data_IF_521468937950
#
_entry.id   IF_521468937950
#
_cell.length_a   1.000
_cell.length_b   1.000
_cell.length_c   1.000
_cell.angle_alpha   90.00
_cell.angle_beta   90.00
_cell.angle_gamma   90.00
#
_symmetry.space_group_name_H-M   'P 1'
#
loop_
_entity.id
_entity.type
_entity.pdbx_description
1 polymer ?
#
# COMPACT_ATOMS: atom_id res chain seq x y z
N UNK A 1 15.28 16.45 4.26
CA UNK A 1 14.65 16.52 5.45
C UNK A 1 14.20 14.77 6.08
N UNK A 2 14.72 14.42 6.78
CA UNK A 2 15.03 12.86 7.50
C UNK A 2 13.59 12.75 8.03
N UNK A 3 13.19 11.04 8.44
CA UNK A 3 11.85 10.46 8.69
C UNK A 3 12.19 11.11 10.23
N UNK A 4 13.03 11.58 11.16
CA UNK A 4 13.09 12.07 12.18
C UNK A 4 11.88 13.43 12.60
N UNK A 5 12.25 14.65 11.77
CA UNK A 5 11.50 15.27 11.81
C UNK A 5 10.39 15.35 10.98
N UNK A 6 9.53 14.48 9.93
CA UNK A 6 8.41 14.49 9.11
C UNK A 6 7.03 14.47 10.31
N UNK A 7 7.09 14.16 11.56
CA UNK A 7 5.66 14.22 12.24
C UNK A 7 5.92 15.81 12.73
N UNK A 8 6.74 16.54 12.77
CA UNK A 8 7.13 17.74 13.27
C UNK A 8 6.01 18.52 11.85
N UNK A 9 7.12 18.15 10.94
CA UNK A 9 7.06 19.05 9.22
C UNK A 9 5.49 18.77 8.99
N UNK A 10 4.92 17.45 9.20
CA UNK A 10 3.41 17.07 9.05
C UNK A 10 2.36 18.17 9.98
N UNK A 11 2.86 18.42 10.80
CA UNK A 11 2.45 19.16 11.98
C UNK A 11 2.04 20.91 11.47
N UNK A 12 3.22 21.05 10.88
CA UNK A 12 3.29 22.71 10.48
C UNK A 12 2.81 22.85 8.98
N UNK A 13 3.18 21.79 8.18
CA UNK A 13 2.45 22.09 6.73
C UNK A 13 1.17 21.64 6.77
N UNK A 14 0.87 20.79 7.19
CA UNK A 14 -0.71 19.83 7.14
C UNK A 14 -1.16 19.63 5.99
N UNK A 15 -0.35 19.08 5.38
CA UNK A 15 -0.38 18.55 4.03
C UNK A 15 -2.05 17.55 4.07
N UNK A 16 -2.05 17.62 2.29
CA UNK A 16 -3.60 17.04 2.47
C UNK A 16 -3.74 15.59 1.51
N UNK A 17 -2.35 15.53 0.87
CA UNK A 17 -2.00 14.14 0.17
C UNK A 17 -0.70 14.06 0.84
N UNK A 18 0.11 12.68 0.86
CA UNK A 18 1.33 12.43 1.56
C UNK A 18 1.46 11.49 0.25
N UNK A 19 2.74 11.43 -0.62
CA UNK A 19 3.48 9.86 -0.71
C UNK A 19 4.47 9.56 -0.52
N UNK A 20 4.78 8.24 -0.40
CA UNK A 20 5.58 7.50 0.48
C UNK A 20 5.72 6.38 0.23
N UNK A 21 7.33 5.34 0.40
CA UNK A 21 7.29 4.13 0.35
C UNK A 21 7.11 3.36 1.32
N UNK A 22 6.47 2.12 1.36
CA UNK A 22 5.65 1.12 2.03
C UNK A 22 6.93 1.21 3.34
N UNK A 23 7.85 1.51 3.55
CA UNK A 23 9.40 1.44 4.80
C UNK A 23 8.83 2.32 5.66
N UNK A 24 8.36 3.39 5.20
CA UNK A 24 8.11 4.91 5.84
C UNK A 24 6.82 4.27 6.85
N UNK A 25 5.91 3.41 6.28
CA UNK A 25 4.21 3.21 6.82
C UNK A 25 4.50 2.29 8.10
N UNK A 26 5.79 1.53 7.37
CA UNK A 26 6.49 0.54 8.41
C UNK A 26 6.66 0.98 9.69
N UNK A 27 8.18 1.68 9.42
CA UNK A 27 8.33 2.56 10.88
C UNK A 27 7.00 3.55 11.74
N UNK A 28 6.71 3.84 10.65
CA UNK A 28 5.54 4.71 12.06
C UNK A 28 4.60 3.86 12.24
N UNK A 29 4.09 2.82 11.74
CA UNK A 29 3.22 1.76 12.02
C UNK A 29 3.95 1.27 13.97
N UNK A 30 5.09 0.66 13.41
CA UNK A 30 5.89 0.42 14.81
C UNK A 30 6.43 1.74 15.50
N UNK A 31 6.36 2.67 15.22
CA UNK A 31 6.60 3.64 16.77
C UNK A 31 5.34 4.19 17.51
N UNK A 32 4.20 3.88 16.48
CA UNK A 32 2.69 4.20 16.80
C UNK A 32 2.48 2.96 17.84
N UNK A 33 2.84 1.61 17.60
CA UNK A 33 2.39 0.47 18.46
C UNK A 33 3.22 0.77 19.58
N UNK A 34 4.12 1.00 19.50
CA UNK A 34 5.69 1.05 20.59
C UNK A 34 4.99 2.07 21.64
N UNK A 35 4.65 3.32 21.03
CA UNK A 35 3.85 4.46 21.86
C UNK A 35 2.96 3.91 22.41
N UNK A 36 1.85 3.40 22.09
CA UNK A 36 0.62 2.80 22.53
C UNK A 36 0.73 1.54 24.15
N UNK A 37 1.76 0.82 23.17
CA UNK A 37 2.19 -0.35 24.48
C UNK A 37 2.78 0.62 25.89
N UNK A 38 3.86 1.60 25.60
CA UNK A 38 4.20 2.37 26.43
C UNK A 38 2.92 3.05 27.00
N UNK A 39 2.26 3.79 27.09
CA UNK A 39 0.91 4.40 27.58
C UNK A 39 0.34 3.30 28.74
N UNK A 40 0.43 1.87 28.10
CA UNK A 40 -0.34 0.83 28.37
C UNK A 40 -1.62 1.17 28.80
N UNK A 41 -2.32 0.15 29.70
CA UNK A 41 -3.73 0.40 30.60
C UNK A 41 -4.66 0.58 29.39
N UNK A 42 -5.70 1.74 29.78
CA UNK A 42 -7.00 2.09 29.33
C UNK A 42 -6.91 2.67 27.92
N UNK A 43 -5.58 3.38 27.83
CA UNK A 43 -5.09 3.69 26.77
C UNK A 43 -4.82 2.93 25.37
N UNK A 44 -4.28 2.01 25.80
CA UNK A 44 -3.85 1.20 24.98
C UNK A 44 -5.16 0.16 24.55
N UNK A 45 -5.87 -0.59 25.35
CA UNK A 45 -7.43 -0.93 25.44
C UNK A 45 -8.15 -0.26 24.22
N UNK A 46 -8.47 1.20 24.61
CA UNK A 46 -9.19 1.97 23.68
C UNK A 46 -8.52 2.25 22.33
N UNK A 47 -7.03 2.09 22.14
CA UNK A 47 -6.35 2.52 20.83
C UNK A 47 -6.55 0.86 20.46
N UNK A 48 -6.42 -0.24 20.59
CA UNK A 48 -7.05 -1.29 19.81
C UNK A 48 -7.77 -1.70 19.27
N UNK A 49 -8.89 -1.37 20.51
CA UNK A 49 -10.12 -1.10 20.06
C UNK A 49 -10.50 -0.62 18.65
N UNK A 50 -9.93 0.48 18.66
CA UNK A 50 -10.33 1.59 17.85
C UNK A 50 -10.06 0.81 16.08
N UNK A 51 -8.64 0.13 16.61
CA UNK A 51 -8.19 -0.63 15.33
C UNK A 51 -8.89 -2.12 14.88
N UNK A 52 -9.43 -2.54 15.58
CA UNK A 52 -10.20 -3.56 15.66
C UNK A 52 -11.84 -3.46 15.21
N UNK A 53 -12.53 -2.18 15.59
CA UNK A 53 -13.62 -1.80 15.12
C UNK A 53 -13.38 -0.84 13.74
N UNK A 54 -12.46 -0.51 13.57
CA UNK A 54 -12.11 0.39 12.31
C UNK A 54 -12.02 -0.95 11.11
N UNK A 55 -11.05 -1.71 11.21
CA UNK A 55 -11.28 -3.14 10.25
C UNK A 55 -12.29 -3.92 10.20
N UNK A 56 -13.15 -4.24 11.46
CA UNK A 56 -14.47 -4.50 10.87
C UNK A 56 -15.67 -3.97 10.29
N UNK A 57 -15.44 -2.26 10.54
CA UNK A 57 -16.27 -1.11 9.79
C UNK A 57 -15.49 -1.49 7.99
N UNK A 58 -14.33 -1.56 8.13
CA UNK A 58 -13.97 -1.56 6.45
C UNK A 58 -13.93 -2.44 5.83
N UNK A 59 -13.98 -4.39 6.44
CA UNK A 59 -14.48 -5.30 5.43
C UNK A 59 -16.08 -5.35 5.32
N UNK A 60 -16.41 -5.06 6.68
CA UNK A 60 -18.10 -5.44 6.39
C UNK A 60 -19.24 -4.29 7.11
N UNK A 61 -18.70 -3.25 7.11
CA UNK A 61 -19.75 -1.73 7.84
C UNK A 61 -21.04 -2.58 8.12
N UNK A 62 -22.05 -3.52 7.53
CA UNK A 62 -23.60 -4.34 7.38
C UNK A 62 -23.43 -4.79 8.77
N UNK A 63 -21.70 -5.75 9.70
CA UNK A 63 -21.94 -6.29 10.50
C UNK A 63 -21.94 -5.93 11.86
N UNK A 64 -21.49 -4.45 11.78
CA UNK A 64 -21.56 -3.63 13.41
C UNK A 64 -22.77 -4.10 13.41
N UNK A 65 -22.81 -4.45 15.22
CA UNK A 65 -24.28 -4.00 15.86
C UNK A 65 -24.50 -2.63 16.46
N UNK A 66 -25.36 -2.34 16.86
CA UNK A 66 -25.48 -1.17 17.47
C UNK A 66 -24.99 -0.84 18.36
N UNK A 67 -24.28 -1.33 19.51
CA UNK A 67 -23.38 -1.63 20.32
C UNK A 67 -22.04 -0.71 19.98
N UNK A 68 -21.89 -1.66 18.66
CA UNK A 68 -20.29 -1.49 18.26
C UNK A 68 -20.68 0.01 17.24
N UNK A 69 -20.97 0.76 16.99
CA UNK A 69 -21.70 1.58 15.82
C UNK A 69 -21.33 2.89 16.85
N UNK A 70 -22.04 2.62 18.53
CA UNK A 70 -21.58 3.94 19.58
C UNK A 70 -20.24 3.75 20.04
N UNK A 71 -19.78 2.40 20.15
CA UNK A 71 -18.33 2.45 20.53
C UNK A 71 -17.63 2.95 19.85
N UNK A 72 -17.86 2.68 18.05
CA UNK A 72 -16.67 3.34 17.22
C UNK A 72 -16.86 4.96 17.02
N UNK A 73 -17.61 5.22 17.50
CA UNK A 73 -18.01 7.04 17.37
C UNK A 73 -17.46 7.36 18.46
N UNK A 74 -17.53 6.88 19.88
CA UNK A 74 -16.76 7.32 20.63
C UNK A 74 -15.06 6.94 20.38
N UNK A 75 -14.61 6.06 20.30
CA UNK A 75 -13.27 5.95 19.95
C UNK A 75 -13.18 7.00 18.76
N UNK A 76 -13.55 7.14 17.59
CA UNK A 76 -13.30 8.12 16.39
C UNK A 76 -13.12 9.52 17.23
N UNK A 77 -13.74 9.93 18.48
CA UNK A 77 -13.69 10.94 18.93
C UNK A 77 -12.14 11.14 19.91
N UNK A 78 -11.95 10.25 20.74
CA UNK A 78 -11.38 10.03 21.30
C UNK A 78 -9.46 9.56 21.14
N UNK A 79 -9.24 8.71 20.03
CA UNK A 79 -8.74 8.14 19.77
C UNK A 79 -8.23 8.55 18.25
N UNK A 80 -8.74 8.29 17.00
CA UNK A 80 -8.88 8.77 15.53
C UNK A 80 -8.42 9.51 15.54
N UNK A 81 -9.36 10.76 16.15
CA UNK A 81 -9.43 12.62 15.44
C UNK A 81 -7.86 12.92 16.26
N UNK A 82 -7.48 12.16 17.44
CA UNK A 82 -5.80 12.42 17.92
C UNK A 82 -4.60 11.93 17.12
N UNK A 83 -5.15 11.00 16.30
CA UNK A 83 -4.67 10.27 15.53
C UNK A 83 -4.11 11.40 14.02
N UNK A 84 -5.49 11.37 13.65
CA UNK A 84 -5.23 12.53 12.58
C UNK A 84 -4.64 13.88 12.71
N UNK A 85 -4.80 14.32 13.55
CA UNK A 85 -4.41 15.67 14.35
C UNK A 85 -3.09 15.46 14.27
N UNK A 86 -1.97 14.65 14.67
CA UNK A 86 -0.78 14.17 14.35
C UNK A 86 -0.25 14.17 13.10
N UNK A 87 -1.29 13.91 12.00
CA UNK A 87 -1.03 14.00 10.73
C UNK A 87 -1.32 14.90 10.08
N UNK A 88 -1.46 16.79 11.06
CA UNK A 88 -1.65 17.70 10.27
C UNK A 88 -3.40 18.01 10.26
N UNK A 89 -4.28 17.28 10.54
CA UNK A 89 -5.73 17.41 10.73
C UNK A 89 -6.56 17.54 9.20
N UNK A 90 -5.58 17.41 8.28
CA UNK A 90 -6.21 18.10 6.99
C UNK A 90 -5.99 16.79 5.60
N UNK A 91 -5.07 15.78 5.99
CA UNK A 91 -4.91 14.22 5.59
C UNK A 91 -5.94 14.00 4.82
N UNK A 92 -6.27 14.05 3.38
CA UNK A 92 -6.89 12.89 2.99
C UNK A 92 -6.62 11.72 2.23
N UNK A 93 -5.72 11.66 1.75
CA UNK A 93 -4.98 10.33 1.80
C UNK A 93 -3.60 10.50 1.31
N UNK A 94 -2.80 9.20 2.07
CA UNK A 94 -1.80 8.18 2.43
C UNK A 94 -1.59 8.05 0.83
N UNK A 95 -0.51 8.08 -0.19
CA UNK A 95 -0.26 7.52 -1.52
C UNK A 95 0.74 6.55 -0.96
N UNK A 96 0.72 5.21 -1.22
CA UNK A 96 2.02 4.08 -0.77
C UNK A 96 2.58 3.61 -2.28
N UNK A 97 3.37 3.65 -2.78
CA UNK A 97 4.13 2.88 -4.15
C UNK A 97 5.66 3.29 -3.86
N UNK A 98 5.87 2.01 -4.94
CA UNK A 98 7.41 1.89 -5.37
C UNK A 98 7.63 0.26 -4.69
N UNK A 99 6.83 0.00 -3.51
CA UNK A 99 6.99 -1.59 -3.58
C UNK A 99 5.77 -1.81 -2.83
N UNK A 100 5.60 -3.52 -2.66
CA UNK A 100 4.14 -3.52 -1.97
C UNK A 100 4.37 -3.54 -0.42
N UNK A 101 3.18 -3.12 -0.28
CA UNK A 101 2.72 -2.48 1.04
C UNK A 101 1.90 -3.81 1.59
N UNK A 102 2.29 -3.97 2.72
CA UNK A 102 1.78 -5.08 4.05
C UNK A 102 0.48 -4.60 4.22
N UNK A 103 -0.65 -5.36 3.85
CA UNK A 103 -2.00 -5.41 4.00
C UNK A 103 -2.98 -4.73 5.13
N UNK A 104 -1.91 -5.79 6.18
CA UNK A 104 -1.94 -5.48 7.48
C UNK A 104 -1.55 -4.11 8.22
N UNK A 105 -0.61 -3.59 7.79
CA UNK A 105 -0.37 -2.15 7.99
C UNK A 105 -1.00 -1.41 7.18
N UNK A 106 -1.63 -1.55 5.72
CA UNK A 106 -2.63 -0.57 4.88
C UNK A 106 -4.15 -0.40 6.12
N UNK A 107 -4.13 -1.82 6.37
CA UNK A 107 -5.45 -1.99 7.59
C UNK A 107 -4.94 -1.28 8.69
N UNK A 108 -4.46 -1.51 8.83
CA UNK A 108 -4.55 -0.72 10.69
C UNK A 108 -4.48 0.99 10.57
N UNK A 109 -3.97 1.55 9.29
CA UNK A 109 -3.81 3.00 9.16
C UNK A 109 -5.23 3.40 9.10
N UNK A 110 -5.95 2.74 7.73
CA UNK A 110 -7.29 2.77 7.86
C UNK A 110 -7.78 2.16 8.71
N UNK A 111 -8.01 1.70 9.45
CA UNK A 111 -8.67 1.18 10.47
C UNK A 111 -8.56 2.62 11.89
N UNK A 112 -7.54 3.50 11.86
CA UNK A 112 -7.15 4.52 12.60
C UNK A 112 -7.85 5.68 11.86
N UNK A 113 -8.76 5.85 10.87
CA UNK A 113 -9.20 7.32 9.69
C UNK A 113 -8.35 7.54 9.09
N UNK A 114 -7.38 6.90 8.65
CA UNK A 114 -6.30 7.47 7.66
C UNK A 114 -6.50 6.54 6.55
N UNK A 115 -6.56 7.63 5.16
CA UNK A 115 -7.17 6.95 3.63
C UNK A 115 -5.79 6.84 3.65
N UNK A 116 -4.97 4.98 3.43
CA UNK A 116 -4.25 4.97 2.42
C UNK A 116 -4.72 4.19 0.84
N UNK A 117 -3.61 4.47 0.10
CA UNK A 117 -3.80 4.03 -0.99
C UNK A 117 -2.61 3.77 -1.82
N UNK A 118 -2.73 2.15 -2.26
CA UNK A 118 -1.92 1.86 -2.60
C UNK A 118 -1.53 1.94 -4.13
N UNK A 119 -0.49 2.56 -4.87
CA UNK A 119 -0.23 3.04 -6.50
C UNK A 119 0.56 1.84 -7.22
N UNK A 120 0.75 1.01 -8.27
CA UNK A 120 1.32 0.91 -9.01
C UNK A 120 1.98 1.39 -10.46
N UNK A 121 2.93 1.22 -10.68
CA UNK A 121 4.15 1.58 -11.96
C UNK A 121 5.31 2.04 -11.61
N UNK A 122 6.10 2.25 -12.44
CA UNK A 122 7.48 2.36 -12.69
C UNK A 122 8.15 3.82 -13.64
N UNK A 123 9.14 3.88 -13.43
CA UNK A 123 9.90 5.15 -14.28
C UNK A 123 9.10 5.18 -15.68
N UNK A 124 9.22 4.35 -16.22
CA UNK A 124 8.75 3.68 -17.62
C UNK A 124 7.53 3.82 -17.70
N UNK A 125 6.71 4.33 -17.04
CA UNK A 125 5.21 4.47 -17.05
C UNK A 125 4.65 6.10 -16.11
N UNK A 126 5.93 7.12 -16.23
CA UNK A 126 5.52 7.95 -15.28
C UNK A 126 4.87 8.62 -14.38
N UNK A 127 4.74 7.72 -13.21
CA UNK A 127 5.01 6.66 -12.70
C UNK A 127 4.21 5.88 -12.72
N UNK A 128 2.91 6.09 -13.14
CA UNK A 128 1.45 5.59 -12.77
C UNK A 128 1.10 4.72 -13.88
N UNK A 129 0.25 3.05 -13.55
CA UNK A 129 -0.30 2.47 -13.98
C UNK A 129 -1.63 2.40 -13.61
N UNK A 130 -1.17 1.71 -12.20
CA UNK A 130 -2.94 1.92 -11.74
C UNK A 130 -2.86 2.37 -9.84
N UNK A 131 -3.89 3.13 -9.51
CA UNK A 131 -4.25 3.24 -7.99
C UNK A 131 -5.10 3.40 -7.40
N UNK A 132 -5.63 2.59 -6.23
CA UNK A 132 -6.91 2.49 -5.73
C UNK A 132 -7.17 3.90 -5.40
N UNK A 133 -8.59 3.60 -5.29
CA UNK A 133 -9.51 4.93 -5.17
C UNK A 133 -9.95 5.16 -3.93
N UNK A 134 -10.37 6.27 -3.36
CA UNK A 134 -10.82 6.57 -1.91
C UNK A 134 -12.31 6.08 -1.81
N UNK A 135 -12.56 5.60 -1.01
CA UNK A 135 -13.97 4.64 -0.82
C UNK A 135 -14.20 3.43 -2.01
N UNK A 136 -13.28 2.66 -2.46
CA UNK A 136 -13.49 1.68 -3.33
C UNK A 136 -11.75 1.22 -3.40
N UNK A 137 -11.21 1.43 -2.11
CA UNK A 137 -9.72 0.99 -1.62
C UNK A 137 -9.64 -0.83 -1.31
N UNK A 138 -8.60 -1.65 -1.97
CA UNK A 138 -8.94 -2.97 -1.54
C UNK A 138 -7.15 -2.99 -1.03
N UNK A 139 -7.52 -3.07 -0.21
CA UNK A 139 -5.58 -3.77 0.76
C UNK A 139 -4.80 -4.58 0.15
N UNK A 140 -5.23 -5.32 -0.83
CA UNK A 140 -4.45 -6.41 -1.62
C UNK A 140 -4.19 -6.00 -2.89
N UNK A 141 -4.56 -4.81 -3.59
CA UNK A 141 -4.78 -4.81 -5.11
C UNK A 141 -3.58 -2.79 -5.13
N UNK A 142 -3.56 -3.08 -6.38
CA UNK A 142 -3.22 -1.46 -6.13
C UNK A 142 -4.21 -0.58 -7.21
N UNK A 143 -5.69 -1.23 -7.32
CA UNK A 143 -6.52 -0.16 -7.71
C UNK A 143 -6.64 -0.46 -9.04
N UNK A 144 -7.78 0.16 -9.76
CA UNK A 144 -8.74 0.00 -10.94
C UNK A 144 -7.10 0.67 -11.49
N UNK A 145 -7.08 0.51 -13.26
CA UNK A 145 -6.11 1.43 -14.29
C UNK A 145 -6.57 2.64 -14.27
N UNK A 146 -5.44 3.67 -14.54
CA UNK A 146 -5.54 5.15 -14.39
C UNK A 146 -6.26 5.67 -16.14
N UNK A 147 -6.69 6.37 -16.60
CA UNK A 147 -7.30 6.89 -17.60
C UNK A 147 -6.39 7.12 -18.62
N UNK A 148 -6.40 6.80 -19.91
CA UNK A 148 -5.54 6.64 -20.74
C UNK A 148 -4.29 5.47 -20.92
N UNK A 149 -5.07 4.50 -19.89
CA UNK A 149 -3.55 3.38 -19.78
C UNK A 149 -4.48 2.19 -20.04
N UNK A 150 -3.63 1.28 -20.74
CA UNK A 150 -4.71 -0.14 -21.29
C UNK A 150 -3.87 -0.82 -20.55
N UNK A 151 -4.34 -1.98 -19.79
CA UNK A 151 -3.32 -3.22 -19.02
C UNK A 151 -3.62 -4.31 -19.51
N UNK A 152 -3.32 -5.44 -19.70
CA UNK A 152 -3.58 -6.81 -19.93
C UNK A 152 -2.35 -7.48 -19.34
N UNK A 153 -2.91 -8.88 -18.68
CA UNK A 153 -1.68 -9.64 -18.64
C UNK A 153 -1.40 -10.74 -19.68
N UNK A 154 -0.15 -10.62 -19.66
CA UNK A 154 0.12 -12.07 -21.06
C UNK A 154 0.15 -13.37 -20.37
N UNK A 155 -0.04 -14.05 -21.28
CA UNK A 155 -0.18 -16.22 -21.02
C UNK A 155 0.79 -16.33 -19.97
N UNK A 156 2.07 -15.81 -19.41
CA UNK A 156 2.98 -15.71 -18.26
C UNK A 156 2.65 -15.20 -17.14
N UNK A 157 1.51 -14.56 -17.30
CA UNK A 157 1.10 -13.54 -16.05
C UNK A 157 1.80 -11.90 -16.20
N UNK A 158 2.70 -12.01 -17.16
CA UNK A 158 3.64 -10.38 -17.01
C UNK A 158 2.45 -9.52 -17.31
N UNK A 159 2.58 -8.24 -16.31
CA UNK A 159 1.38 -7.03 -16.82
C UNK A 159 2.18 -6.76 -17.61
N UNK A 160 1.29 -6.39 -19.04
CA UNK A 160 1.70 -5.09 -20.10
C UNK A 160 0.72 -4.00 -20.05
N UNK A 161 1.44 -3.08 -20.30
CA UNK A 161 0.74 -1.65 -20.02
C UNK A 161 1.09 -0.68 -21.26
N UNK A 162 0.14 -0.41 -21.93
CA UNK A 162 0.18 0.46 -23.28
C UNK A 162 -0.79 1.82 -22.62
N UNK A 163 0.15 3.28 -23.40
CA UNK A 163 -1.21 4.26 -23.35
C UNK A 163 0.10 5.67 -23.29
N UNK A 164 -0.48 6.89 -23.04
CA UNK A 164 0.17 7.92 -23.11
C UNK A 164 1.23 8.09 -21.96
N UNK A 165 0.90 7.43 -20.77
CA UNK A 165 2.31 7.84 -19.82
C UNK A 165 3.30 6.92 -19.70
N UNK A 166 3.49 6.09 -21.38
CA UNK A 166 4.45 4.87 -21.45
C UNK A 166 5.70 5.85 -21.61
N UNK A 167 7.09 6.05 -21.73
CA UNK A 167 8.30 6.17 -21.99
C UNK A 167 8.60 5.82 -23.43
N UNK A 168 9.11 7.07 -24.28
CA UNK A 168 9.29 6.75 -25.45
C UNK A 168 10.62 5.69 -25.94
N UNK A 169 11.14 5.63 -25.03
CA UNK A 169 12.52 5.00 -24.51
C UNK A 169 13.34 5.08 -23.81
N UNK A 170 14.44 4.32 -23.54
CA UNK A 170 16.29 4.82 -22.99
C UNK A 170 16.32 5.44 -23.55
N UNK A 171 16.95 6.25 -23.39
CA UNK A 171 18.20 7.18 -23.77
C UNK A 171 19.75 6.68 -24.41
N UNK A 172 19.86 6.89 -25.73
CA UNK A 172 20.89 6.30 -25.90
C UNK A 172 20.83 4.71 -26.34
N UNK A 173 19.96 4.01 -25.70
CA UNK A 173 19.97 2.44 -25.36
C UNK A 173 18.77 2.04 -26.49
N UNK A 174 18.82 1.82 -27.37
CA UNK A 174 18.12 1.08 -28.27
C UNK A 174 17.37 -0.09 -28.49
N UNK A 175 18.50 -1.04 -28.04
CA UNK A 175 18.40 -2.19 -28.02
C UNK A 175 17.38 -2.51 -26.20
N UNK A 176 17.88 -1.83 -25.44
CA UNK A 176 16.86 -2.44 -24.08
C UNK A 176 15.54 -1.48 -24.36
N UNK A 177 15.22 -0.55 -25.34
CA UNK A 177 14.19 0.15 -25.54
C UNK A 177 13.30 -0.98 -26.19
N UNK A 178 13.81 -1.58 -27.48
CA UNK A 178 13.07 -2.71 -28.11
C UNK A 178 12.62 -4.06 -27.32
N UNK A 179 13.58 -4.03 -26.15
CA UNK A 179 13.65 -5.11 -25.35
C UNK A 179 12.36 -5.29 -24.22
N UNK A 180 12.11 -3.94 -23.61
CA UNK A 180 11.04 -3.42 -23.12
C UNK A 180 10.35 -2.90 -23.72
N UNK A 181 9.59 -2.53 -24.67
CA UNK A 181 8.67 -2.20 -25.69
C UNK A 181 8.54 -2.92 -26.93
N UNK A 182 7.70 -3.51 -26.89
CA UNK A 182 7.14 -4.72 -27.63
C UNK A 182 6.02 -4.59 -28.46
N UNK A 183 5.89 -4.04 -29.57
CA UNK A 183 4.63 -3.87 -30.50
C UNK A 183 3.46 -2.71 -29.56
N UNK A 184 4.39 -1.61 -28.92
CA UNK A 184 3.74 -0.58 -28.25
C UNK A 184 3.26 -0.64 -27.05
N UNK A 185 3.55 -1.69 -26.47
CA UNK A 185 3.44 -2.32 -25.13
C UNK A 185 4.77 -2.43 -24.43
N UNK A 186 4.56 -1.78 -23.03
CA UNK A 186 5.37 -1.92 -22.17
C UNK A 186 5.23 -3.35 -21.01
N UNK A 187 6.72 -4.02 -21.24
CA UNK A 187 7.11 -5.32 -20.66
C UNK A 187 7.41 -5.09 -19.15
N UNK A 188 6.23 -4.97 -18.46
CA UNK A 188 6.54 -4.32 -17.15
C UNK A 188 7.72 -5.03 -16.30
N UNK A 189 7.85 -6.28 -16.48
CA UNK A 189 8.97 -7.62 -15.69
C UNK A 189 8.02 -7.82 -14.11
N UNK A 190 6.36 -7.48 -13.87
CA UNK A 190 6.16 -7.42 -13.17
C UNK A 190 4.92 -8.80 -13.36
N UNK A 191 4.56 -9.84 -12.70
CA UNK A 191 3.33 -10.21 -12.64
C UNK A 191 2.21 -10.08 -12.09
N UNK A 192 0.91 -10.40 -12.33
CA UNK A 192 -0.11 -10.00 -11.82
C UNK A 192 -1.41 -10.35 -12.80
N UNK A 193 -2.81 -9.94 -11.90
CA UNK A 193 -4.17 -10.52 -12.23
C UNK A 193 -4.65 -9.53 -12.37
N UNK A 194 -6.42 -9.26 -12.85
CA UNK A 194 -7.15 -8.72 -12.23
C UNK A 194 -8.30 -9.33 -11.37
N UNK A 195 -8.63 -9.10 -10.55
CA UNK A 195 -9.58 -9.69 -9.49
C UNK A 195 -11.43 -9.05 -10.05
N UNK A 196 -11.94 -9.46 -9.56
CA UNK A 196 -13.59 -9.65 -10.34
C UNK A 196 -14.16 -8.43 -10.59
N UNK A 197 -13.51 -7.60 -9.88
CA UNK A 197 -14.13 -5.75 -9.52
C UNK A 197 -13.05 -4.76 -10.92
N UNK A 198 -12.16 -6.01 -11.43
CA UNK A 198 -11.12 -5.13 -12.02
C UNK A 198 -9.90 -3.90 -11.74
N UNK A 199 -9.66 -4.50 -10.38
CA UNK A 199 -8.67 -3.93 -9.60
C UNK A 199 -7.21 -4.40 -10.07
N UNK A 200 -6.47 -4.27 -10.60
CA UNK A 200 -5.05 -4.94 -9.91
C UNK A 200 -4.45 -5.44 -9.05
N UNK A 201 -3.75 -6.72 -8.97
CA UNK A 201 -2.84 -7.54 -8.36
C UNK A 201 -1.94 -7.87 -8.82
N UNK A 202 -0.57 -7.34 -7.73
CA UNK A 202 1.07 -7.48 -8.62
C UNK A 202 1.19 -8.81 -7.69
N UNK A 203 1.56 -9.57 -7.64
CA UNK A 203 2.05 -11.11 -7.69
C UNK A 203 3.27 -11.33 -7.07
N UNK A 204 3.81 -11.04 -8.29
CA UNK A 204 5.42 -11.33 -7.95
C UNK A 204 6.33 -10.30 -9.20
N UNK A 205 7.45 -10.53 -9.05
CA UNK A 205 8.40 -9.99 -10.10
C UNK A 205 9.10 -11.20 -10.80
N UNK A 206 9.12 -10.88 -12.08
CA UNK A 206 9.67 -12.34 -13.19
C UNK A 206 10.48 -13.08 -13.06
N UNK A 207 11.60 -11.02 -12.72
CA UNK A 207 13.18 -11.73 -12.41
C UNK A 207 13.52 -12.79 -10.34
N UNK A 208 12.54 -12.53 -10.33
CA UNK A 208 13.12 -12.59 -8.51
C UNK A 208 11.69 -13.78 -8.06
N UNK A 209 11.05 -14.39 -8.87
CA UNK A 209 10.24 -15.40 -8.71
C UNK A 209 11.66 -16.73 -8.55
N UNK A 210 11.32 -17.47 -7.26
CA UNK A 210 12.34 -19.01 -7.21
C UNK A 210 11.82 -20.04 -7.44
N UNK A 211 11.85 -20.56 -8.53
CA UNK A 211 11.35 -21.93 -8.76
C UNK A 211 12.37 -22.75 -7.81
N UNK A 212 11.19 -23.87 -6.74
CA UNK A 212 11.69 -24.93 -5.97
C UNK A 212 12.09 -26.03 -6.49
N UNK A 213 12.08 -27.04 -6.29
CA UNK A 213 13.00 -28.17 -6.87
C UNK A 213 11.75 -29.27 -7.08
N UNK A 214 10.65 -28.49 -6.75
CA UNK A 214 8.81 -29.68 -6.99
C UNK A 214 8.33 -28.35 -7.80
N UNK A 215 8.70 -27.26 -8.63
CA UNK A 215 7.85 -26.54 -9.57
C UNK A 215 7.05 -25.39 -8.96
N UNK A 216 7.52 -25.70 -7.61
CA UNK A 216 6.34 -24.26 -7.03
C UNK A 216 7.18 -23.16 -7.39
N UNK A 217 6.05 -21.91 -7.52
CA UNK A 217 6.88 -20.73 -7.62
C UNK A 217 7.34 -19.69 -5.90
N UNK A 218 7.84 -19.39 -5.78
CA UNK A 218 8.46 -18.56 -4.69
C UNK A 218 8.81 -17.40 -4.74
N UNK A 219 7.82 -16.26 -3.94
CA UNK A 219 7.94 -15.18 -4.07
C UNK A 219 8.99 -14.61 -2.58
N UNK A 220 9.83 -14.08 -3.09
CA UNK A 220 11.03 -13.73 -1.92
C UNK A 220 9.89 -12.20 -1.28
N UNK A 221 10.05 -11.74 -2.03
CA UNK A 221 9.12 -10.18 -1.10
C UNK A 221 8.06 -10.78 -0.56
N UNK A 222 7.52 -11.64 -0.84
CA UNK A 222 6.13 -11.92 0.25
C UNK A 222 6.77 -12.53 1.36
N UNK A 223 7.64 -14.03 1.08
CA UNK A 223 8.27 -14.24 2.36
C UNK A 223 9.19 -13.38 3.40
N UNK A 224 9.66 -12.52 2.51
CA UNK A 224 10.40 -11.43 3.64
C UNK A 224 9.08 -10.19 4.06
N UNK A 225 8.51 -10.01 3.50
CA UNK A 225 7.32 -9.40 4.27
C UNK A 225 6.55 -9.44 5.20
N UNK A 226 5.77 -11.27 5.25
CA UNK A 226 5.49 -12.00 6.58
C UNK A 226 6.77 -11.47 8.05
N UNK A 227 7.98 -12.39 7.25
CA UNK A 227 8.97 -12.24 8.52
C UNK A 227 9.54 -11.00 9.08
N UNK A 228 9.57 -10.02 8.08
CA UNK A 228 9.22 -8.36 8.61
C UNK A 228 7.87 -8.00 9.65
N UNK A 229 7.31 -8.97 9.87
CA UNK A 229 5.84 -8.48 10.69
C UNK A 229 6.58 -8.69 12.29
N UNK A 230 7.47 -9.72 12.58
CA UNK A 230 7.73 -9.95 13.51
C UNK A 230 8.72 -9.02 14.19
N UNK A 231 8.53 -8.45 15.26
CA UNK A 231 9.29 -6.89 15.62
C UNK A 231 10.88 -7.31 15.95
N UNK A 232 11.07 -8.26 16.21
CA UNK A 232 12.94 -8.91 16.43
C UNK A 232 13.42 -8.58 14.86
N UNK A 233 12.52 -8.65 13.86
CA UNK A 233 13.16 -8.87 12.22
C UNK A 233 13.35 -7.50 11.81
N UNK A 234 14.11 -6.89 11.65
CA UNK A 234 14.34 -5.64 11.09
C UNK A 234 14.43 -5.51 9.66
N UNK A 235 14.93 -6.63 8.90
CA UNK A 235 15.03 -6.71 7.47
C UNK A 235 14.63 -8.12 7.53
N UNK A 236 14.57 -8.99 6.49
CA UNK A 236 14.92 -10.57 5.54
C UNK A 236 15.16 -10.49 4.34
N UNK A 237 16.04 -11.32 3.76
CA UNK A 237 16.35 -11.63 2.44
C UNK A 237 16.18 -12.88 2.31
N UNK A 238 15.69 -13.64 0.96
CA UNK A 238 15.39 -14.88 0.67
C UNK A 238 16.23 -14.69 -0.43
#
# INVERSE_FOLDING_TARGET
EGVETLSANMLEARPTIMTAVPRLYEMMHGRILAGVQKAGGLKEKMFMGAVALGTKRFNNAASLSVCDRLKDTVLDKLVRNKVRSRFGGRLKALVSGGAPLNPDIGMFFTALGLTILQGYGQTESAPLISVNRPGNAKMETVGPVVKNTEVKIADDGEILARGELLMQGYWGNEKATKETIIDGWLHTGDIGEFDADGHLKITDRKKDIIVNSGGDNLSPQRVEGILCLEPEIGQAMV
#
